data_IF_725717033137
#
_entry.id   IF_725717033137
#
_cell.length_a   1.000
_cell.length_b   1.000
_cell.length_c   1.000
_cell.angle_alpha   90.00
_cell.angle_beta   90.00
_cell.angle_gamma   90.00
#
_symmetry.space_group_name_H-M   'P 1'
#
loop_
_entity.id
_entity.type
_entity.pdbx_description
1 polymer ?
#
# COMPACT_ATOMS: atom_id res chain seq x y z
N UNK A 1 -21.06 -32.22 7.89
CA UNK A 1 -21.73 -31.35 6.67
C UNK A 1 -21.65 -30.10 6.21
N UNK A 2 -22.42 -29.89 7.79
CA UNK A 2 -22.57 -28.21 8.06
C UNK A 2 -20.81 -27.46 8.31
N UNK A 3 -19.97 -27.68 8.81
CA UNK A 3 -18.99 -27.32 9.37
C UNK A 3 -18.43 -27.02 8.04
N UNK A 4 -17.90 -27.86 7.26
CA UNK A 4 -17.34 -28.14 5.83
C UNK A 4 -18.06 -26.83 4.73
N UNK A 5 -19.13 -26.92 5.04
CA UNK A 5 -20.15 -25.89 4.41
C UNK A 5 -19.49 -24.20 4.75
N UNK A 6 -20.07 -23.91 6.14
CA UNK A 6 -19.23 -22.98 6.59
C UNK A 6 -17.89 -22.23 6.41
N UNK A 7 -17.00 -23.41 6.61
CA UNK A 7 -15.48 -22.80 6.47
C UNK A 7 -15.52 -23.02 5.00
N UNK A 8 -15.63 -23.31 3.96
CA UNK A 8 -15.69 -22.87 2.48
C UNK A 8 -16.40 -21.52 2.15
N UNK A 9 -17.83 -21.37 2.16
CA UNK A 9 -18.10 -20.17 2.56
C UNK A 9 -17.13 -18.78 3.15
N UNK A 10 -16.59 -19.17 4.21
CA UNK A 10 -15.50 -18.18 4.32
C UNK A 10 -14.70 -17.43 4.06
N UNK A 11 -13.63 -18.82 3.45
CA UNK A 11 -12.80 -18.88 2.38
C UNK A 11 -13.46 -18.44 1.46
N UNK A 12 -14.20 -18.27 0.84
CA UNK A 12 -14.64 -17.87 -0.65
C UNK A 12 -15.22 -16.15 -0.27
N UNK A 13 -15.67 -15.81 1.05
CA UNK A 13 -15.86 -14.32 1.08
C UNK A 13 -14.34 -13.89 1.47
N UNK A 14 -13.74 -14.31 1.80
CA UNK A 14 -12.34 -13.56 2.37
C UNK A 14 -11.67 -13.82 1.08
N UNK A 15 -11.73 -14.89 0.41
CA UNK A 15 -10.77 -14.85 -1.10
C UNK A 15 -11.17 -13.61 -2.12
N UNK A 16 -12.94 -13.52 -2.11
CA UNK A 16 -13.48 -12.62 -2.79
C UNK A 16 -13.19 -10.81 -2.32
N UNK A 17 -12.86 -10.58 -0.92
CA UNK A 17 -12.39 -9.67 -0.19
C UNK A 17 -11.28 -9.30 -1.10
N UNK A 18 -9.96 -10.29 -0.54
CA UNK A 18 -9.00 -10.26 -1.22
C UNK A 18 -8.66 -10.01 -2.65
N UNK A 19 -9.75 -10.68 -3.70
CA UNK A 19 -9.57 -10.45 -4.70
C UNK A 19 -9.87 -9.22 -5.31
N UNK A 20 -10.92 -8.29 -4.50
CA UNK A 20 -11.18 -7.04 -4.89
C UNK A 20 -10.03 -6.02 -4.78
N UNK A 21 -9.29 -6.19 -3.40
CA UNK A 21 -7.92 -5.33 -3.46
C UNK A 21 -6.87 -5.66 -4.83
N UNK A 22 -6.79 -6.91 -4.89
CA UNK A 22 -6.08 -7.46 -6.21
C UNK A 22 -6.66 -6.81 -7.50
N UNK A 23 -7.94 -6.77 -7.88
CA UNK A 23 -8.70 -6.21 -8.80
C UNK A 23 -8.24 -4.36 -8.79
N UNK A 24 -7.74 -3.49 -7.49
CA UNK A 24 -7.90 -1.97 -7.53
C UNK A 24 -6.13 -2.42 -8.01
N UNK A 25 -5.14 -3.35 -7.86
CA UNK A 25 -3.94 -3.00 -7.94
C UNK A 25 -3.68 -3.50 -9.46
N UNK A 26 -4.80 -4.10 -10.18
CA UNK A 26 -4.81 -4.57 -11.34
C UNK A 26 -5.04 -3.20 -12.42
N UNK A 27 -6.39 -2.56 -11.96
CA UNK A 27 -6.49 -1.57 -12.57
C UNK A 27 -5.59 -0.43 -12.35
N UNK A 28 -4.78 -0.44 -11.43
CA UNK A 28 -3.60 1.33 -11.48
C UNK A 28 -2.58 1.10 -12.61
N UNK A 29 -2.46 -0.75 -12.84
CA UNK A 29 -1.42 -0.99 -13.69
C UNK A 29 -2.28 -0.77 -15.00
N UNK A 30 -3.37 -1.23 -15.75
CA UNK A 30 -4.06 -0.87 -16.59
C UNK A 30 -4.64 0.25 -17.39
N UNK A 31 -4.18 1.25 -15.88
CA UNK A 31 -4.62 3.15 -16.51
C UNK A 31 -3.29 3.38 -16.27
N UNK A 32 -2.22 2.44 -15.93
CA UNK A 32 -0.39 3.35 -16.19
C UNK A 32 -0.49 3.46 -17.39
N UNK A 33 -0.35 1.85 -18.05
CA UNK A 33 -0.35 1.14 -19.55
C UNK A 33 -0.89 2.20 -20.47
N UNK A 34 -2.66 2.50 -19.96
CA UNK A 34 -3.43 2.91 -21.20
C UNK A 34 -2.84 4.72 -21.02
N UNK A 35 -2.45 5.29 -20.66
CA UNK A 35 -1.49 6.18 -20.53
C UNK A 35 -0.76 6.52 -21.02
N UNK A 36 0.56 5.80 -20.78
CA UNK A 36 1.90 6.04 -21.02
C UNK A 36 2.44 4.67 -21.77
N UNK A 37 1.93 3.76 -22.38
CA UNK A 37 1.85 2.64 -23.50
C UNK A 37 2.72 1.79 -22.83
N UNK A 38 3.34 2.17 -21.93
CA UNK A 38 4.66 1.62 -21.04
C UNK A 38 4.20 0.54 -19.86
N UNK A 39 4.47 -0.74 -19.63
CA UNK A 39 4.26 -1.42 -18.50
C UNK A 39 5.20 -1.36 -16.91
N UNK A 40 4.74 -0.40 -16.21
CA UNK A 40 5.40 0.21 -15.04
C UNK A 40 5.41 -1.20 -14.33
N UNK A 41 6.63 -2.07 -14.19
CA UNK A 41 6.55 -3.04 -13.32
C UNK A 41 7.43 -2.29 -11.36
N UNK A 42 7.70 -0.96 -11.50
CA UNK A 42 7.81 -0.52 -10.05
C UNK A 42 6.72 -0.12 -9.39
N UNK A 43 5.46 -0.26 -10.23
CA UNK A 43 4.04 0.39 -9.49
C UNK A 43 3.83 -0.44 -8.22
N UNK A 44 3.70 -1.87 -7.48
CA UNK A 44 4.01 -2.41 -6.69
C UNK A 44 4.92 -1.63 -5.36
N UNK A 45 5.92 -1.94 -6.12
CA UNK A 45 7.11 -1.35 -5.09
C UNK A 45 6.84 0.57 -4.29
N UNK A 46 6.39 1.47 -5.31
CA UNK A 46 5.78 2.54 -5.37
C UNK A 46 4.41 2.33 -4.20
N UNK A 47 3.51 1.95 -4.44
CA UNK A 47 2.72 1.35 -3.72
C UNK A 47 3.71 0.99 -1.72
N UNK A 48 3.43 0.20 -2.20
CA UNK A 48 4.64 -0.08 -0.83
C UNK A 48 5.54 0.24 -0.07
N UNK A 49 6.20 1.85 -1.27
CA UNK A 49 7.18 2.77 -0.40
C UNK A 49 6.04 3.50 -0.11
N UNK A 50 4.95 3.88 -0.54
CA UNK A 50 4.14 4.98 -0.24
C UNK A 50 3.75 4.63 1.34
N UNK A 51 3.20 3.11 1.60
CA UNK A 51 2.93 2.86 2.71
C UNK A 51 3.66 2.84 3.95
N UNK A 52 4.73 2.50 3.15
CA UNK A 52 5.77 2.45 4.36
C UNK A 52 6.20 4.04 4.95
N UNK A 53 5.94 5.05 4.08
CA UNK A 53 6.15 6.34 3.92
C UNK A 53 4.97 7.11 4.83
N UNK A 54 3.59 6.55 4.78
CA UNK A 54 2.67 6.95 5.42
C UNK A 54 2.47 6.67 6.92
N UNK A 55 3.31 5.44 7.33
CA UNK A 55 3.76 4.75 8.65
C UNK A 55 4.81 5.41 9.44
N UNK A 56 5.48 5.69 8.57
CA UNK A 56 6.58 6.70 9.16
C UNK A 56 6.78 7.96 9.45
N UNK A 57 5.50 8.85 8.54
CA UNK A 57 4.93 10.13 8.89
C UNK A 57 3.64 10.25 10.24
N UNK A 58 2.86 9.23 10.18
CA UNK A 58 2.33 8.82 11.55
C UNK A 58 2.78 8.77 12.51
N UNK A 59 3.91 7.60 12.50
CA UNK A 59 4.79 7.47 14.25
C UNK A 59 5.82 8.52 14.50
N UNK A 60 6.13 9.69 13.20
CA UNK A 60 6.68 10.65 13.61
C UNK A 60 8.33 9.97 13.46
N UNK A 61 8.33 9.09 12.55
CA UNK A 61 9.80 8.35 12.67
C UNK A 61 10.62 9.01 11.27
N UNK A 62 11.94 9.66 11.78
CA UNK A 62 13.15 10.04 11.22
C UNK A 62 13.70 9.53 10.35
N UNK A 63 13.08 9.51 8.73
CA UNK A 63 13.49 9.22 7.51
C UNK A 63 15.50 8.94 8.15
N UNK A 64 15.71 7.76 7.68
CA UNK A 64 17.35 7.22 7.45
C UNK A 64 18.08 7.16 9.02
N UNK A 65 17.03 7.57 10.09
CA UNK A 65 17.41 7.39 11.19
C UNK A 65 18.49 6.40 12.19
N UNK A 66 18.48 4.97 11.34
CA UNK A 66 19.67 4.28 11.81
C UNK A 66 20.80 4.81 10.87
N UNK A 67 20.65 5.07 9.75
CA UNK A 67 21.91 5.34 8.83
C UNK A 67 22.81 6.47 9.40
N UNK A 68 21.65 7.42 10.02
CA UNK A 68 22.22 8.82 11.14
C UNK A 68 22.81 8.17 11.87
N UNK A 69 22.32 7.47 12.87
CA UNK A 69 22.55 6.83 14.12
C UNK A 69 24.04 6.28 14.10
N UNK A 70 24.24 5.19 12.93
CA UNK A 70 25.53 4.52 12.34
C UNK A 70 26.36 5.53 12.18
N UNK A 71 25.97 6.58 11.73
CA UNK A 71 27.08 7.52 11.23
C UNK A 71 27.88 8.80 12.27
N UNK A 72 26.22 9.11 13.16
CA UNK A 72 26.91 10.18 14.33
C UNK A 72 27.29 9.14 15.95
N UNK A 73 26.88 8.14 15.79
CA UNK A 73 26.33 7.84 17.07
C UNK A 73 25.58 7.90 18.07
N UNK A 74 24.04 8.66 17.07
CA UNK A 74 22.97 9.17 18.08
C UNK A 74 22.02 8.14 18.18
N UNK A 75 21.44 8.39 19.14
CA UNK A 75 19.87 7.03 19.04
C UNK A 75 18.77 7.83 18.66
N UNK A 76 18.55 8.86 17.72
CA UNK A 76 17.43 9.44 17.40
C UNK A 76 16.43 8.69 16.11
N UNK A 77 15.37 8.36 16.64
CA UNK A 77 14.63 7.03 16.12
C UNK A 77 13.15 7.95 15.78
N UNK A 78 12.93 8.73 16.53
CA UNK A 78 11.51 9.36 16.39
C UNK A 78 11.65 11.05 16.52
N UNK A 79 11.31 12.20 16.12
CA UNK A 79 10.95 13.14 16.36
C UNK A 79 10.12 13.78 17.83
N UNK A 80 9.12 12.32 18.50
CA UNK A 80 8.56 12.59 19.46
C UNK A 80 7.44 12.85 19.50
N UNK A 81 6.84 12.86 18.51
CA UNK A 81 5.43 13.49 18.06
C UNK A 81 4.56 12.58 17.09
N UNK A 82 3.43 12.42 17.31
CA UNK A 82 2.81 11.60 16.15
C UNK A 82 1.53 12.59 15.42
N UNK A 83 1.53 12.33 13.48
CA UNK A 83 0.85 13.30 12.86
C UNK A 83 -0.24 12.17 12.81
N UNK A 84 -1.28 13.13 12.95
CA UNK A 84 -2.77 13.03 12.13
C UNK A 84 -2.86 12.13 11.09
N UNK A 85 -3.77 11.47 10.98
CA UNK A 85 -3.96 10.39 9.85
C UNK A 85 -4.25 11.23 8.61
N UNK A 86 -5.13 12.24 8.85
CA UNK A 86 -5.81 12.92 8.04
C UNK A 86 -3.90 13.61 7.21
N UNK A 87 -3.49 14.15 7.86
CA UNK A 87 -1.90 15.33 7.67
C UNK A 87 -1.16 14.32 7.34
N UNK A 88 -0.86 13.50 7.52
CA UNK A 88 0.42 12.09 7.55
C UNK A 88 -0.31 11.90 5.47
N UNK A 89 -1.60 11.62 5.23
CA UNK A 89 -2.01 11.66 4.34
C UNK A 89 -1.35 11.88 3.18
N UNK A 90 -1.73 13.32 3.45
CA UNK A 90 -1.66 14.58 2.50
C UNK A 90 0.03 14.72 2.57
N UNK A 91 0.97 14.57 3.74
CA UNK A 91 2.31 14.89 3.43
C UNK A 91 2.66 13.68 2.66
N UNK A 92 2.43 12.45 2.62
CA UNK A 92 2.81 11.24 1.83
C UNK A 92 2.35 11.55 0.72
N UNK A 93 1.37 11.86 0.39
CA UNK A 93 0.94 11.97 -1.04
C UNK A 93 1.28 13.00 -1.47
N UNK A 94 1.72 14.24 -0.75
CA UNK A 94 3.32 15.18 -1.74
C UNK A 94 4.69 14.54 -2.34
N UNK A 95 5.13 14.26 -0.99
CA UNK A 95 6.05 13.14 -0.73
C UNK A 95 6.07 12.34 -2.35
N UNK A 96 5.22 11.55 -2.62
CA UNK A 96 5.19 10.55 -3.85
C UNK A 96 5.14 11.46 -4.94
N UNK A 97 4.22 12.46 -5.19
CA UNK A 97 4.25 13.54 -6.16
C UNK A 97 5.57 14.02 -6.13
N UNK A 98 6.30 14.50 -5.43
CA UNK A 98 7.98 14.98 -5.67
C UNK A 98 8.64 13.99 -5.93
N UNK A 99 8.64 12.66 -5.83
CA UNK A 99 9.17 11.25 -6.34
C UNK A 99 8.75 11.32 -7.62
N UNK A 100 7.19 10.99 -7.97
CA UNK A 100 7.04 11.25 -9.08
C UNK A 100 7.74 11.92 -10.45
N UNK A 101 7.65 12.99 -9.86
CA UNK A 101 8.36 14.17 -10.63
C UNK A 101 9.79 13.96 -11.05
N UNK A 102 10.58 13.86 -9.52
CA UNK A 102 12.08 13.21 -9.67
C UNK A 102 12.01 12.40 -10.65
N UNK A 103 11.74 11.02 -10.67
CA UNK A 103 11.58 10.05 -11.53
C UNK A 103 11.25 10.26 -13.15
N UNK A 104 10.17 10.65 -13.51
CA UNK A 104 10.03 11.37 -14.64
C UNK A 104 11.30 12.05 -15.12
N UNK A 105 11.87 13.08 -14.30
CA UNK A 105 12.69 14.09 -14.95
C UNK A 105 14.08 13.21 -15.24
N UNK A 106 14.33 12.63 -14.20
CA UNK A 106 15.63 12.20 -14.20
C UNK A 106 16.01 11.05 -14.87
N UNK A 107 14.62 9.87 -14.92
CA UNK A 107 14.48 8.44 -15.21
C UNK A 107 13.87 8.42 -16.32
N UNK A 108 12.49 8.42 -16.72
CA UNK A 108 11.82 8.50 -18.05
C UNK A 108 12.04 9.64 -19.20
N UNK A 109 12.44 10.74 -18.40
CA UNK A 109 12.62 11.68 -19.65
C UNK A 109 13.48 11.48 -20.95
N UNK A 110 14.54 11.04 -20.03
CA UNK A 110 16.15 10.17 -20.95
C UNK A 110 16.00 8.97 -21.90
N UNK A 111 14.42 8.20 -21.60
CA UNK A 111 14.25 7.11 -22.09
C UNK A 111 12.85 7.52 -22.91
N UNK A 112 12.56 8.57 -23.59
CA UNK A 112 11.72 8.79 -24.20
C UNK A 112 12.02 8.45 -25.60
N UNK A 113 11.42 7.94 -26.45
CA UNK A 113 11.66 6.95 -28.07
C UNK A 113 12.89 5.75 -27.87
N UNK A 114 12.94 5.13 -26.91
CA UNK A 114 13.45 3.93 -26.56
C UNK A 114 12.41 2.63 -26.66
N UNK A 115 12.61 1.94 -27.28
CA UNK A 115 12.58 0.53 -27.26
C UNK A 115 11.61 -0.03 -26.13
N UNK A 116 10.20 -0.59 -26.04
CA UNK A 116 9.70 -0.83 -24.83
C UNK A 116 10.18 -1.63 -24.19
N UNK A 117 11.15 -2.71 -24.41
CA UNK A 117 11.92 -3.49 -23.82
C UNK A 117 12.77 -2.41 -22.88
N UNK A 118 13.56 -1.57 -23.00
CA UNK A 118 14.80 -0.82 -22.48
C UNK A 118 13.60 -0.01 -21.35
N UNK A 119 12.55 0.50 -21.68
CA UNK A 119 11.89 1.61 -20.90
C UNK A 119 11.21 0.26 -19.62
N UNK A 120 10.95 -1.40 -19.73
CA UNK A 120 9.90 -2.55 -18.83
C UNK A 120 11.72 -2.18 -17.92
N UNK A 121 12.65 -2.75 -19.01
CA UNK A 121 13.99 -2.98 -17.92
C UNK A 121 14.17 -1.92 -16.83
N UNK A 122 14.21 -0.50 -17.38
CA UNK A 122 14.55 0.89 -16.70
C UNK A 122 13.43 1.03 -15.21
N UNK A 123 12.08 -0.08 -15.33
CA UNK A 123 11.25 -0.23 -14.54
C UNK A 123 11.50 -1.10 -13.35
N UNK A 124 12.19 -1.98 -13.70
CA UNK A 124 12.56 -3.23 -12.92
C UNK A 124 13.82 -2.36 -12.05
N UNK A 125 14.72 -2.13 -12.70
CA UNK A 125 15.74 -1.09 -11.50
C UNK A 125 15.31 -0.22 -11.12
N UNK A 126 14.47 0.45 -11.66
CA UNK A 126 13.73 1.67 -10.29
C UNK A 126 13.09 0.99 -9.52
N UNK A 127 12.44 -0.52 -9.60
CA UNK A 127 11.80 -1.25 -8.34
C UNK A 127 12.73 -1.23 -7.67
N UNK A 128 13.98 -2.01 -7.62
CA UNK A 128 15.03 -1.91 -6.88
C UNK A 128 15.91 -1.37 -6.23
N UNK A 129 15.71 0.30 -7.05
CA UNK A 129 15.82 1.14 -6.11
C UNK A 129 14.98 1.76 -5.10
N UNK A 130 13.90 1.71 -5.69
CA UNK A 130 13.03 1.94 -4.08
C UNK A 130 13.10 1.35 -3.27
N UNK A 131 13.18 0.12 -3.86
CA UNK A 131 13.13 -1.94 -2.20
C UNK A 131 14.37 -0.89 -1.26
N UNK A 132 15.39 -0.39 -2.01
CA UNK A 132 16.64 -0.21 -1.26
C UNK A 132 16.59 1.03 -0.83
N UNK A 133 16.00 1.82 -1.16
CA UNK A 133 16.07 3.52 -0.11
C UNK A 133 14.89 3.42 0.43
N UNK A 134 13.71 2.59 -0.25
CA UNK A 134 12.81 2.39 1.67
C UNK A 134 13.22 1.67 2.54
N UNK A 135 14.11 0.62 2.33
CA UNK A 135 15.05 0.38 3.64
C UNK A 135 15.78 0.72 4.62
N UNK A 136 16.09 1.70 3.60
CA UNK A 136 17.40 2.54 4.21
C UNK A 136 16.59 3.82 5.15
N UNK A 137 15.21 4.27 4.36
CA UNK A 137 14.61 5.18 5.26
C UNK A 137 13.53 4.54 6.27
N UNK A 138 13.43 3.43 5.85
CA UNK A 138 12.33 2.99 7.28
C UNK A 138 12.47 2.15 8.16
N UNK A 139 13.67 1.20 7.54
CA UNK A 139 14.24 -0.24 8.18
C UNK A 139 12.83 -1.27 7.58
N UNK A 140 13.87 -2.43 7.40
CA UNK A 140 12.92 -3.31 6.98
C UNK A 140 12.00 -4.16 7.93
N UNK A 141 11.68 -3.26 9.36
CA UNK A 141 10.97 -4.18 9.86
C UNK A 141 8.85 -4.06 9.61
N UNK A 142 8.24 -5.07 9.93
CA UNK A 142 7.25 -5.44 9.77
C UNK A 142 6.40 -3.91 10.37
N UNK A 143 5.54 -3.18 10.03
CA UNK A 143 4.92 -2.04 10.31
C UNK A 143 3.82 -2.40 10.25
N UNK A 144 3.06 -1.90 11.79
CA UNK A 144 1.67 -2.29 11.82
C UNK A 144 1.12 -0.75 11.42
N UNK A 145 0.51 -0.65 10.17
CA UNK A 145 -0.41 0.38 9.96
C UNK A 145 -2.04 0.62 11.11
N UNK A 146 -1.87 1.58 12.00
CA UNK A 146 -2.98 2.29 12.40
C UNK A 146 -3.25 3.24 12.17
N UNK A 147 -4.25 3.30 11.29
CA UNK A 147 -5.04 4.73 10.29
C UNK A 147 -5.67 5.08 11.40
N UNK A 148 -6.15 4.34 12.48
CA UNK A 148 -7.90 4.62 13.21
C UNK A 148 -8.93 3.79 12.66
N UNK A 149 -8.79 2.83 11.75
CA UNK A 149 -9.82 2.43 11.23
C UNK A 149 -9.82 1.30 12.16
N UNK A 150 -11.09 0.30 12.12
CA UNK A 150 -11.29 -0.67 13.21
C UNK A 150 -10.37 -1.97 12.58
N UNK A 151 -9.40 -1.89 13.73
CA UNK A 151 -8.79 -3.00 13.51
C UNK A 151 -9.15 -4.11 14.70
N UNK A 152 -9.26 -5.18 14.11
CA UNK A 152 -9.81 -6.61 15.31
C UNK A 152 -8.92 -6.82 16.12
N UNK A 153 -8.79 -5.65 17.11
CA UNK A 153 -7.54 -6.05 18.24
C UNK A 153 -8.57 -5.86 19.80
N UNK A 154 -9.51 -5.72 19.62
CA UNK A 154 -10.66 -5.45 20.38
C UNK A 154 -12.23 -6.13 20.49
N UNK A 155 -11.41 -7.41 20.74
CA UNK A 155 -12.95 -8.63 21.09
C UNK A 155 -14.40 -8.37 21.29
N UNK A 156 -14.75 -7.29 21.53
CA UNK A 156 -16.11 -7.06 21.37
C UNK A 156 -16.33 -6.09 20.65
N UNK A 157 -16.07 -5.47 19.54
CA UNK A 157 -16.56 -4.15 18.86
C UNK A 157 -15.89 -4.52 17.41
N UNK A 158 -15.26 -5.09 16.89
CA UNK A 158 -14.30 -5.38 15.95
C UNK A 158 -14.24 -6.52 14.81
N UNK A 159 -15.05 -7.52 15.29
CA UNK A 159 -15.76 -8.54 14.14
C UNK A 159 -16.94 -8.52 14.62
N UNK A 160 -17.67 -8.41 12.74
CA UNK A 160 -18.73 -8.99 12.78
C UNK A 160 -19.06 -10.72 12.91
N UNK A 161 -19.33 -11.26 14.10
CA UNK A 161 -19.73 -12.56 13.74
C UNK A 161 -21.07 -13.44 13.57
N UNK A 162 -20.92 -13.20 12.37
CA UNK A 162 -22.08 -13.43 11.34
C UNK A 162 -22.55 -15.12 12.09
N UNK A 163 -23.68 -15.58 12.85
CA UNK A 163 -24.05 -16.60 13.59
C UNK A 163 -25.17 -17.27 12.65
N UNK A 164 -24.97 -18.13 11.26
CA UNK A 164 -25.84 -19.14 10.61
C UNK A 164 -25.71 -19.99 10.78
N UNK A 165 -26.45 -20.54 11.20
CA UNK A 165 -26.94 -22.12 11.62
C UNK A 165 -26.20 -22.72 12.98
N UNK A 166 -25.99 -21.61 13.77
CA UNK A 166 -24.69 -21.78 15.36
C UNK A 166 -23.81 -21.82 14.67
N UNK A 167 -23.31 -21.65 13.77
CA UNK A 167 -22.03 -21.62 13.32
C UNK A 167 -21.56 -19.69 13.10
N UNK A 168 -20.37 -19.32 13.53
CA UNK A 168 -19.95 -17.90 13.67
C UNK A 168 -19.01 -18.41 12.40
N UNK A 169 -19.19 -17.10 12.00
CA UNK A 169 -18.33 -16.17 10.46
C UNK A 169 -17.62 -15.72 11.16
N UNK A 170 -16.09 -15.40 10.72
CA UNK A 170 -15.00 -14.50 11.18
C UNK A 170 -14.67 -13.54 10.36
N UNK A 171 -15.61 -12.43 9.88
CA UNK A 171 -15.04 -11.57 8.91
C UNK A 171 -14.40 -9.89 9.93
N UNK A 172 -13.01 -9.86 9.41
CA UNK A 172 -12.74 -8.38 10.07
C UNK A 172 -12.97 -7.12 9.41
N UNK A 173 -13.56 -6.54 10.49
CA UNK A 173 -14.14 -5.22 9.67
C UNK A 173 -13.05 -4.66 8.74
N UNK A 174 -11.85 -4.59 9.30
CA UNK A 174 -10.94 -3.67 8.31
C UNK A 174 -10.97 -4.06 6.58
N UNK A 175 -10.99 -5.57 6.48
CA UNK A 175 -11.39 -6.59 5.56
C UNK A 175 -12.56 -5.45 4.70
N UNK A 176 -14.04 -5.50 5.25
CA UNK A 176 -15.12 -5.16 4.77
C UNK A 176 -14.90 -3.02 4.52
N UNK A 177 -14.15 -2.57 5.22
CA UNK A 177 -13.93 -1.07 4.60
C UNK A 177 -12.93 -1.40 3.58
N UNK A 178 -12.00 -1.84 3.50
CA UNK A 178 -11.12 -1.95 2.46
C UNK A 178 -11.55 -2.43 1.32
N UNK A 179 -12.31 -2.82 1.12
CA UNK A 179 -13.05 -3.94 0.31
C UNK A 179 -14.05 -2.97 -0.64
N UNK A 180 -14.43 -2.17 0.25
CA UNK A 180 -15.94 -0.91 0.16
C UNK A 180 -15.26 0.19 -0.64
N UNK A 181 -14.18 0.42 -0.13
CA UNK A 181 -13.60 1.56 -0.61
C UNK A 181 -12.99 1.10 -1.95
N UNK A 182 -12.34 -0.13 -1.96
CA UNK A 182 -11.25 -0.45 -3.12
C UNK A 182 -12.77 -0.74 -4.18
N UNK A 183 -14.02 -1.37 -4.05
CA UNK A 183 -14.97 -1.29 -4.96
C UNK A 183 -15.18 0.12 -5.45
N UNK A 184 -15.42 1.01 -4.91
CA UNK A 184 -16.36 2.15 -4.75
C UNK A 184 -15.06 3.15 -5.70
N UNK A 185 -13.96 2.66 -5.49
CA UNK A 185 -12.13 3.28 -6.49
C UNK A 185 -12.83 2.47 -7.73
N UNK A 186 -12.90 1.33 -8.06
CA UNK A 186 -13.11 0.24 -9.23
C UNK A 186 -13.64 0.80 -9.84
N UNK A 187 -15.32 1.24 -9.55
CA UNK A 187 -16.50 1.23 -9.74
C UNK A 187 -16.28 2.77 -10.48
N UNK A 188 -15.75 3.98 -9.87
CA UNK A 188 -15.55 5.15 -10.04
C UNK A 188 -14.69 5.37 -11.29
N UNK A 189 -13.52 4.78 -11.79
CA UNK A 189 -12.68 4.29 -12.35
C UNK A 189 -13.22 3.70 -13.35
N UNK A 190 -14.06 2.73 -13.35
CA UNK A 190 -14.90 2.25 -14.88
C UNK A 190 -15.56 3.23 -14.94
N UNK A 191 -16.55 3.99 -14.83
CA UNK A 191 -17.31 4.91 -14.96
C UNK A 191 -16.36 6.12 -15.73
N UNK A 192 -15.49 6.47 -15.52
CA UNK A 192 -14.23 7.35 -16.57
C UNK A 192 -13.48 6.62 -17.51
N UNK A 193 -13.42 5.46 -17.39
CA UNK A 193 -12.76 4.54 -18.91
C UNK A 193 -13.49 4.42 -20.24
#
# INVERSE_FOLDING_TARGET
>A
MPEQLVFAMEVFLNGLMAGVLYALVALGFVLIFKASGIFNYAQGVMALFSAMTLVGIMKGQVPFAHVINAIFGTDVHYFGWTVPALLAIILTVAVMVLFAWAVQKYIFRHLVGQEPIILFMATIGLAYFLEGVGDLMWNSEIKKLDVGLPQGINEAIDNYTFNIFDYGFFIDNLDIVATLIAALLVGGLLIFS
#
